data_IF_345405476919
#
_entry.id   IF_345405476919
#
_cell.length_a   1.000
_cell.length_b   1.000
_cell.length_c   1.000
_cell.angle_alpha   90.00
_cell.angle_beta   90.00
_cell.angle_gamma   90.00
#
_symmetry.space_group_name_H-M   'P 1'
#
loop_
_entity.id
_entity.type
_entity.pdbx_description
1 polymer ?
#
# COMPACT_ATOMS: atom_id res chain seq x y z
N UNK A 1 62.99 -0.98 15.38
CA UNK A 1 62.15 -2.38 14.38
C UNK A 1 61.17 -2.95 15.83
N UNK A 2 60.98 -2.87 16.69
CA UNK A 2 60.02 -3.47 17.54
C UNK A 2 58.75 -2.75 17.74
N UNK A 3 58.85 -1.46 17.02
CA UNK A 3 57.62 -0.59 17.59
C UNK A 3 57.12 -0.01 16.18
N UNK A 4 57.38 -0.12 14.79
CA UNK A 4 57.05 -0.50 14.02
C UNK A 4 55.75 -1.36 13.56
N UNK A 5 56.34 -2.49 14.00
CA UNK A 5 55.73 -4.03 13.90
C UNK A 5 54.24 -3.71 14.69
N UNK A 6 54.34 -3.30 15.92
CA UNK A 6 53.17 -2.80 16.80
C UNK A 6 52.41 -2.18 16.16
N UNK A 7 52.40 -0.76 15.73
CA UNK A 7 51.88 -0.12 14.79
C UNK A 7 50.86 -0.65 13.83
N UNK A 8 51.69 -1.38 12.81
CA UNK A 8 51.20 -2.18 11.68
C UNK A 8 49.82 -3.68 12.57
N UNK A 9 50.09 -3.95 13.09
CA UNK A 9 48.72 -4.96 13.79
C UNK A 9 48.04 -4.34 14.19
N UNK A 10 48.32 -3.08 14.86
CA UNK A 10 47.14 -2.51 15.68
C UNK A 10 46.29 -1.74 14.62
N UNK A 11 47.11 -1.04 12.96
CA UNK A 11 46.36 -0.50 11.95
C UNK A 11 45.45 -1.52 11.24
N UNK A 12 45.79 -2.90 11.46
CA UNK A 12 45.38 -3.99 10.91
C UNK A 12 44.04 -4.10 11.54
N UNK A 13 44.42 -4.22 12.76
CA UNK A 13 43.22 -4.36 13.53
C UNK A 13 42.00 -3.30 13.54
N UNK A 14 42.47 -2.12 12.95
CA UNK A 14 41.48 -1.17 12.99
C UNK A 14 40.75 -1.33 11.65
N UNK A 15 41.40 -1.94 10.69
CA UNK A 15 40.75 -1.70 9.45
C UNK A 15 40.04 -3.23 9.46
N UNK A 16 39.99 -4.20 9.98
CA UNK A 16 39.22 -5.24 10.15
C UNK A 16 38.12 -5.06 10.88
N UNK A 17 38.20 -4.23 12.14
CA UNK A 17 37.02 -4.09 12.60
C UNK A 17 36.28 -3.08 12.00
N UNK A 18 36.79 -1.94 11.29
CA UNK A 18 35.96 -1.22 10.23
C UNK A 18 35.07 -1.98 9.33
N UNK A 19 35.57 -3.30 8.68
CA UNK A 19 35.10 -3.73 7.60
C UNK A 19 34.25 -4.93 7.96
N UNK A 20 34.26 -5.02 9.42
CA UNK A 20 33.23 -6.10 10.14
C UNK A 20 31.83 -4.99 10.62
N UNK A 21 32.17 -4.12 10.97
CA UNK A 21 30.93 -2.85 11.00
C UNK A 21 30.19 -2.34 9.58
N UNK A 22 30.85 -2.33 7.96
CA UNK A 22 30.18 -2.25 7.06
C UNK A 22 29.38 -3.59 6.70
N UNK A 23 28.99 -4.23 7.39
CA UNK A 23 27.88 -5.82 8.00
C UNK A 23 26.51 -5.37 8.02
N UNK A 24 26.39 -4.34 8.68
CA UNK A 24 25.40 -3.69 8.83
C UNK A 24 24.51 -3.89 7.79
N UNK A 25 23.70 -4.51 7.28
CA UNK A 25 22.27 -4.74 6.52
C UNK A 25 21.54 -3.39 6.79
N UNK A 26 21.96 -2.17 6.40
CA UNK A 26 20.47 -0.83 6.37
C UNK A 26 19.37 -1.88 5.96
N UNK A 27 18.89 -2.68 6.74
CA UNK A 27 17.08 -2.65 6.88
C UNK A 27 16.77 -1.51 6.76
N UNK A 28 16.65 -1.01 5.52
CA UNK A 28 16.15 0.38 5.09
C UNK A 28 14.40 -0.20 5.39
N UNK A 29 13.92 -0.07 7.34
CA UNK A 29 12.56 0.03 7.38
C UNK A 29 11.68 0.59 6.51
N UNK A 30 11.41 0.03 5.27
CA UNK A 30 10.11 0.43 4.57
C UNK A 30 8.91 0.79 5.71
N UNK A 31 8.50 2.02 5.62
CA UNK A 31 7.34 2.12 6.41
C UNK A 31 6.39 1.31 5.55
N UNK A 32 6.20 0.50 6.54
CA UNK A 32 5.16 -0.91 6.44
C UNK A 32 3.62 -0.16 5.94
N UNK A 33 3.80 0.30 4.83
CA UNK A 33 2.39 0.76 4.06
C UNK A 33 1.43 0.35 4.06
N UNK A 34 0.72 -0.74 4.93
CA UNK A 34 -0.14 -1.70 4.12
C UNK A 34 -1.33 -1.15 3.55
N UNK A 35 -1.93 -2.11 2.67
CA UNK A 35 -2.62 -1.73 1.76
C UNK A 35 -3.55 -2.27 1.98
N UNK A 36 -3.70 -3.37 2.38
CA UNK A 36 -4.55 -4.75 2.40
C UNK A 36 -5.61 -4.66 3.35
N UNK A 37 -6.82 -4.53 4.09
CA UNK A 37 -7.22 -5.34 5.30
C UNK A 37 -8.42 -5.41 5.00
N UNK A 38 -7.98 -7.19 5.61
CA UNK A 38 -8.69 -7.95 5.22
C UNK A 38 -9.94 -8.25 6.88
N UNK A 39 -10.95 -7.37 7.47
CA UNK A 39 -10.64 -7.65 8.55
C UNK A 39 -12.24 -8.60 8.30
N UNK A 40 -13.02 -9.03 7.13
CA UNK A 40 -13.56 -10.20 7.38
C UNK A 40 -13.05 -11.56 6.79
N UNK A 41 -12.15 -11.57 7.00
CA UNK A 41 -11.28 -13.04 6.22
C UNK A 41 -12.26 -13.75 5.23
N UNK A 42 -11.47 -12.82 4.12
CA UNK A 42 -12.03 -13.12 2.74
C UNK A 42 -11.27 -13.65 2.18
N UNK A 43 -10.06 -13.41 2.35
CA UNK A 43 -8.63 -13.38 1.50
C UNK A 43 -7.77 -14.82 2.61
N UNK A 44 -7.26 -15.52 1.76
CA UNK A 44 -5.92 -15.76 1.97
C UNK A 44 -4.48 -15.37 1.95
N UNK A 45 -3.54 -15.93 3.12
CA UNK A 45 -2.92 -15.47 3.13
C UNK A 45 -1.70 -14.75 1.89
N UNK A 46 -1.77 -15.98 0.20
CA UNK A 46 -1.42 -15.49 -0.54
C UNK A 46 -2.10 -14.68 -1.76
N UNK A 47 -3.42 -14.49 -1.83
CA UNK A 47 -4.28 -13.75 -2.44
C UNK A 47 -3.96 -12.50 -1.06
N UNK A 48 -3.73 -12.10 -0.09
CA UNK A 48 -3.39 -10.99 0.66
C UNK A 48 -2.00 -10.17 0.03
N UNK A 49 -1.26 -11.26 -0.32
CA UNK A 49 0.57 -11.02 -0.26
C UNK A 49 0.50 -10.15 -2.06
N UNK A 50 -0.25 -10.76 -2.57
CA UNK A 50 -0.51 -10.73 -4.06
C UNK A 50 -1.27 -9.39 -4.40
N UNK A 51 -2.48 -8.79 -3.51
CA UNK A 51 -3.10 -7.44 -3.67
C UNK A 51 -1.93 -6.60 -2.77
N UNK A 52 -1.50 -6.78 -1.79
CA UNK A 52 -0.10 -5.63 -1.45
C UNK A 52 0.74 -5.39 -2.28
N UNK A 53 1.36 -6.41 -3.16
CA UNK A 53 2.39 -6.04 -4.10
C UNK A 53 1.43 -5.57 -5.60
N UNK A 54 0.80 -5.64 -5.66
CA UNK A 54 0.06 -4.99 -6.69
C UNK A 54 -0.41 -3.48 -6.56
N UNK A 55 -0.72 -3.60 -5.14
CA UNK A 55 -1.11 -2.38 -4.93
C UNK A 55 0.07 -1.11 -4.44
N UNK A 56 1.30 -1.82 -4.08
CA UNK A 56 2.17 -1.33 -3.69
C UNK A 56 2.96 -1.02 -5.46
N UNK A 57 2.85 -1.66 -6.31
CA UNK A 57 3.46 -1.31 -7.75
C UNK A 57 2.62 -0.55 -8.48
N UNK A 58 1.03 -0.29 -8.46
CA UNK A 58 0.32 0.40 -8.35
C UNK A 58 0.61 1.97 -7.72
N UNK A 59 0.71 1.76 -7.11
CA UNK A 59 1.05 3.50 -5.81
C UNK A 59 2.30 4.31 -6.67
N UNK A 60 3.52 2.75 -6.90
CA UNK A 60 4.97 3.17 -7.25
C UNK A 60 4.92 4.14 -8.58
N UNK A 61 4.17 3.35 -9.42
CA UNK A 61 3.36 4.07 -10.94
C UNK A 61 3.03 4.34 -11.48
N UNK A 62 1.98 5.49 -10.29
CA UNK A 62 0.85 6.32 -10.76
C UNK A 62 0.68 7.33 -9.51
N UNK A 63 1.75 7.62 -8.33
CA UNK A 63 1.25 7.80 -7.29
C UNK A 63 -0.07 8.52 -7.18
N UNK A 64 -0.58 7.41 -7.28
CA UNK A 64 -2.37 7.26 -6.50
C UNK A 64 -2.14 6.32 -5.39
N UNK A 65 -2.74 6.85 -4.12
CA UNK A 65 -2.94 5.79 -3.28
C UNK A 65 -4.39 4.99 -3.29
N UNK A 66 -3.93 3.70 -2.76
CA UNK A 66 -4.83 2.45 -3.30
C UNK A 66 -4.72 1.94 -1.73
N UNK A 67 -6.05 1.82 -0.88
CA UNK A 67 -6.53 1.14 -0.24
C UNK A 67 -7.70 -0.06 -0.21
N UNK A 68 -7.30 -1.32 -0.02
CA UNK A 68 -8.66 -2.70 0.41
C UNK A 68 -8.89 -2.79 1.48
N UNK A 69 -10.30 -3.01 1.85
CA UNK A 69 -10.90 -2.94 3.09
C UNK A 69 -12.14 -4.08 2.87
N UNK A 70 -11.51 -4.99 3.95
CA UNK A 70 -13.11 -5.99 3.94
C UNK A 70 -13.86 -5.76 5.01
N UNK A 71 -14.95 -5.84 5.52
CA UNK A 71 -15.83 -5.77 6.44
C UNK A 71 -17.16 -6.15 6.76
N UNK A 72 -17.21 -6.34 7.92
CA UNK A 72 -18.75 -7.33 8.34
C UNK A 72 -19.19 -6.08 9.40
N UNK A 73 -19.32 -4.90 8.50
CA UNK A 73 -20.40 -4.01 9.24
C UNK A 73 -21.71 -4.57 9.94
N UNK A 74 -21.73 -3.93 10.84
CA UNK A 74 -23.77 -4.00 11.65
C UNK A 74 -24.67 -3.70 10.76
N UNK A 75 -24.77 -3.03 9.30
CA UNK A 75 -26.03 -2.62 8.49
C UNK A 75 -26.86 -1.49 9.50
N UNK A 76 -26.00 -0.71 10.39
CA UNK A 76 -26.46 0.77 10.76
C UNK A 76 -25.77 1.95 10.29
N UNK A 77 -24.57 1.73 9.35
CA UNK A 77 -23.39 2.50 8.99
C UNK A 77 -23.37 2.61 7.60
N UNK A 78 -23.32 3.45 7.00
CA UNK A 78 -23.23 3.74 5.50
C UNK A 78 -21.76 3.47 4.96
N UNK A 79 -22.04 2.21 3.86
CA UNK A 79 -20.52 1.64 3.54
C UNK A 79 -19.53 2.90 2.86
N UNK A 80 -20.46 3.97 2.33
CA UNK A 80 -19.63 5.19 1.69
C UNK A 80 -19.10 5.77 3.08
N UNK A 81 -19.59 5.74 3.64
CA UNK A 81 -18.98 6.91 4.74
C UNK A 81 -18.21 5.88 5.69
N UNK A 82 -18.17 4.95 5.40
CA UNK A 82 -16.88 3.79 6.39
C UNK A 82 -15.39 3.64 5.63
N UNK A 83 -15.74 3.41 4.04
CA UNK A 83 -15.03 3.98 2.85
C UNK A 83 -14.04 4.96 3.07
N UNK A 84 -14.84 6.37 3.00
CA UNK A 84 -14.05 7.64 2.99
C UNK A 84 -13.71 7.79 4.38
N UNK A 85 -13.87 7.77 5.50
CA UNK A 85 -13.64 7.77 7.18
C UNK A 85 -11.86 7.05 7.04
N UNK A 86 -12.02 5.63 6.71
CA UNK A 86 -11.01 4.75 6.68
C UNK A 86 -9.50 5.54 5.85
N UNK A 87 -10.16 6.00 4.40
CA UNK A 87 -9.40 6.65 3.69
C UNK A 87 -8.79 7.73 4.25
N UNK A 88 -9.31 8.68 4.85
CA UNK A 88 -8.87 9.80 5.38
C UNK A 88 -8.16 10.17 6.56
N UNK A 89 -8.45 8.59 7.51
CA UNK A 89 -7.43 8.51 8.55
C UNK A 89 -6.19 7.95 8.09
N UNK A 90 -6.50 6.93 6.97
CA UNK A 90 -5.35 6.66 6.78
C UNK A 90 -4.10 7.76 6.04
N UNK A 91 -4.80 8.74 5.08
CA UNK A 91 -4.29 9.75 4.18
C UNK A 91 -4.15 10.69 4.76
N UNK A 92 -4.02 11.33 5.59
CA UNK A 92 -4.74 12.57 6.07
C UNK A 92 -4.21 13.62 5.21
N UNK A 93 -3.33 13.71 4.45
CA UNK A 93 -2.83 15.11 3.60
C UNK A 93 -2.61 14.62 2.07
N UNK A 94 -2.78 13.25 1.70
CA UNK A 94 -2.86 12.88 0.52
C UNK A 94 -4.25 12.69 -0.49
N UNK A 95 -4.59 13.73 -1.45
CA UNK A 95 -5.71 14.03 -1.84
C UNK A 95 -5.97 12.87 -2.72
N UNK A 96 -5.26 12.03 -3.71
CA UNK A 96 -5.63 11.63 -4.39
C UNK A 96 -5.37 9.93 -4.19
N UNK A 97 -6.69 9.12 -4.38
CA UNK A 97 -6.82 7.69 -4.03
C UNK A 97 -7.62 6.88 -3.92
N UNK A 98 -7.91 5.81 -3.89
CA UNK A 98 -8.85 5.45 -3.99
C UNK A 98 -9.30 3.92 -2.83
N UNK A 99 -10.02 4.22 -2.28
CA UNK A 99 -10.49 2.62 -0.92
C UNK A 99 -11.83 2.04 -1.43
N UNK A 100 -11.35 0.79 -1.73
CA UNK A 100 -12.06 -0.59 -2.16
C UNK A 100 -12.80 -1.16 -1.32
N UNK A 101 -13.92 -0.80 -0.84
CA UNK A 101 -14.64 -1.35 0.54
C UNK A 101 -15.69 -2.58 0.00
N UNK A 102 -15.34 -3.90 0.73
CA UNK A 102 -16.31 -5.25 0.34
C UNK A 102 -16.95 -5.47 1.81
N UNK A 103 -18.28 -5.14 2.38
CA UNK A 103 -18.86 -5.16 3.25
C UNK A 103 -19.57 -6.59 3.41
N UNK A 104 -19.63 -7.34 4.15
CA UNK A 104 -20.02 -8.66 3.55
C UNK A 104 -21.44 -8.63 4.80
N UNK A 105 -21.51 -7.58 5.62
CA UNK A 105 -22.29 -7.64 6.66
C UNK A 105 -23.91 -7.05 5.55
N UNK A 106 -23.70 -5.71 5.05
CA UNK A 106 -24.36 -5.63 4.04
C UNK A 106 -24.58 -5.95 2.97
N UNK A 107 -23.23 -6.61 2.24
CA UNK A 107 -23.35 -7.37 1.18
C UNK A 107 -23.05 -6.35 0.09
N UNK A 108 -22.21 -5.52 0.15
CA UNK A 108 -22.15 -4.14 -0.75
C UNK A 108 -21.14 -3.93 -0.67
N UNK A 109 -20.40 -3.75 -1.98
CA UNK A 109 -19.06 -3.27 -2.61
C UNK A 109 -19.48 -1.49 -3.26
N UNK A 110 -18.05 -0.96 -2.46
CA UNK A 110 -18.22 0.33 -2.90
C UNK A 110 -16.70 0.83 -3.05
N UNK A 111 -16.67 1.73 -3.94
CA UNK A 111 -15.52 2.16 -4.38
C UNK A 111 -15.69 3.84 -4.19
N UNK A 112 -15.14 4.25 -2.58
CA UNK A 112 -14.78 5.48 -2.54
C UNK A 112 -13.64 6.20 -3.07
N UNK A 113 -13.63 7.43 -3.97
CA UNK A 113 -12.60 8.01 -4.44
C UNK A 113 -12.17 9.77 -3.87
N UNK A 114 -10.65 9.63 -3.97
CA UNK A 114 -10.53 11.09 -3.52
C UNK A 114 -9.92 12.15 -4.39
N UNK A 115 -9.72 12.92 -4.45
CA UNK A 115 -8.79 13.90 -5.58
C UNK A 115 -9.23 13.99 -6.94
N UNK A 116 -7.98 13.28 -8.10
CA UNK A 116 -8.15 13.45 -9.26
C UNK A 116 -8.80 11.75 -9.36
N UNK A 117 -8.95 11.21 -8.57
CA UNK A 117 -9.48 10.41 -8.96
C UNK A 117 -11.23 9.93 -9.51
N UNK A 118 -11.65 10.74 -8.63
CA UNK A 118 -13.40 11.15 -8.94
C UNK A 118 -13.18 11.63 -10.39
N UNK A 119 -12.27 11.97 -11.10
CA UNK A 119 -12.63 12.51 -12.35
C UNK A 119 -12.51 11.11 -13.05
N UNK A 120 -11.47 10.26 -13.71
CA UNK A 120 -11.06 9.06 -13.96
C UNK A 120 -12.39 8.26 -13.70
N UNK A 121 -12.89 7.94 -12.57
CA UNK A 121 -13.97 6.94 -12.06
C UNK A 121 -15.21 7.15 -12.46
N UNK A 122 -15.42 8.58 -12.66
CA UNK A 122 -16.71 9.18 -13.48
C UNK A 122 -16.74 9.55 -14.64
N UNK A 123 -15.19 9.57 -15.61
CA UNK A 123 -15.36 9.08 -17.51
C UNK A 123 -14.96 7.73 -17.13
N UNK A 124 -15.08 6.36 -16.60
CA UNK A 124 -15.37 5.26 -16.96
C UNK A 124 -16.92 5.26 -16.73
N UNK A 125 -17.67 5.62 -16.18
CA UNK A 125 -19.28 5.38 -16.22
C UNK A 125 -19.59 5.80 -16.96
N UNK A 126 -18.93 7.25 -17.53
CA UNK A 126 -19.78 8.02 -18.60
C UNK A 126 -19.33 7.19 -20.00
N UNK A 127 -18.11 6.51 -20.49
CA UNK A 127 -17.96 5.56 -21.78
C UNK A 127 -19.29 4.76 -22.05
N UNK A 128 -19.50 4.60 -22.75
CA UNK A 128 -20.70 3.71 -23.54
C UNK A 128 -20.04 2.55 -23.62
N UNK A 129 -20.94 1.40 -22.85
CA UNK A 129 -20.17 0.19 -22.88
C UNK A 129 -20.25 -0.33 -24.26
N UNK A 130 -19.23 -1.81 -24.47
CA UNK A 130 -18.93 -2.05 -25.90
C UNK A 130 -20.53 -2.53 -26.03
N UNK A 131 -21.38 -2.80 -25.59
CA UNK A 131 -22.50 -3.31 -25.95
C UNK A 131 -23.97 -1.90 -26.38
N UNK A 132 -23.33 -1.19 -25.84
CA UNK A 132 -23.93 -0.01 -26.68
C UNK A 132 -23.15 0.43 -28.22
N UNK A 133 -22.52 0.55 -28.49
CA UNK A 133 -21.14 0.45 -29.77
C UNK A 133 -21.86 -0.65 -30.84
N UNK A 134 -22.32 -1.75 -30.76
CA UNK A 134 -22.70 -2.40 -31.62
C UNK A 134 -24.44 -2.43 -31.64
N UNK A 135 -25.03 -1.53 -31.45
CA UNK A 135 -26.64 -0.93 -31.60
C UNK A 135 -26.93 0.09 -32.50
N UNK A 136 -25.40 0.58 -33.04
CA UNK A 136 -25.70 1.89 -33.94
C UNK A 136 -25.22 1.95 -35.63
#
# INVERSE_FOLDING_TARGET
MRRMKKARQYLLGIFAALLLCGIFSVNTVKADTQYVYDNASLLSDEEEQDLERSCAEFESNTDIHMVILTEYSSGSEDCQAIADDFYDKKYPKEPNGVCFLIDMGQRQIVISTSGIMQYYICLLYTSPSPRDRQKS
#
